data_IF_854832151463
#
_entry.id   IF_854832151463
#
_cell.length_a   1.000
_cell.length_b   1.000
_cell.length_c   1.000
_cell.angle_alpha   90.00
_cell.angle_beta   90.00
_cell.angle_gamma   90.00
#
_symmetry.space_group_name_H-M   'P 1'
#
loop_
_entity.id
_entity.type
_entity.pdbx_description
1 polymer ?
#
# COMPACT_ATOMS: atom_id res chain seq x y z
N UNK A 1 -1.06 -1.59 -16.98
CA UNK A 1 -1.84 -2.03 -16.06
C UNK A 1 -3.44 -2.22 -16.71
N UNK A 2 -4.01 -3.30 -16.09
CA UNK A 2 -5.78 -3.39 -16.43
C UNK A 2 -6.36 -2.47 -15.34
N UNK A 3 -7.33 -2.18 -15.73
CA UNK A 3 -8.69 -1.37 -15.15
C UNK A 3 -8.90 -1.92 -13.75
N UNK A 4 -8.82 -2.93 -13.50
CA UNK A 4 -8.86 -4.13 -12.58
C UNK A 4 -7.66 -3.36 -11.39
N UNK A 5 -6.60 -3.70 -12.01
CA UNK A 5 -4.90 -2.99 -11.41
C UNK A 5 -5.05 -1.52 -11.20
N UNK A 6 -5.56 -0.99 -11.75
CA UNK A 6 -5.84 0.32 -11.35
C UNK A 6 -6.75 0.95 -9.94
N UNK A 7 -8.03 -0.24 -10.33
CA UNK A 7 -8.48 0.28 -9.40
C UNK A 7 -8.51 -0.39 -7.88
N UNK A 8 -7.33 -1.49 -7.80
CA UNK A 8 -7.03 -2.17 -6.89
C UNK A 8 -5.58 -1.14 -5.97
N UNK A 9 -4.80 -0.44 -6.91
CA UNK A 9 -3.99 0.63 -6.86
C UNK A 9 -4.34 1.78 -6.07
N UNK A 10 -5.50 2.26 -6.63
CA UNK A 10 -6.08 3.10 -5.64
C UNK A 10 -6.54 2.71 -3.93
N UNK A 11 -7.51 1.91 -4.44
CA UNK A 11 -7.92 0.83 -3.28
C UNK A 11 -6.85 1.35 -2.17
N UNK A 12 -5.64 0.63 -2.66
CA UNK A 12 -4.19 0.36 -1.65
C UNK A 12 -3.83 1.57 -1.72
N UNK A 13 -4.35 2.68 -1.83
CA UNK A 13 -3.59 4.20 -1.61
C UNK A 13 -4.16 4.52 -0.58
N UNK A 14 -5.58 4.32 -0.92
CA UNK A 14 -6.71 4.99 0.24
C UNK A 14 -7.20 4.43 1.92
N UNK A 15 -6.54 3.04 1.36
CA UNK A 15 -6.75 1.83 2.18
C UNK A 15 -6.03 2.71 3.82
N UNK A 16 -6.52 2.60 4.63
CA UNK A 16 -5.91 2.42 6.31
C UNK A 16 -6.21 1.40 7.27
N UNK A 17 -5.32 0.64 8.14
CA UNK A 17 -5.67 -0.05 8.99
C UNK A 17 -4.51 0.57 10.27
N UNK A 18 -5.45 0.18 11.64
CA UNK A 18 -4.83 0.64 12.54
C UNK A 18 -3.51 0.07 12.88
N UNK A 19 -2.09 0.15 12.86
CA UNK A 19 -1.38 -0.36 12.37
C UNK A 19 -0.89 -1.02 11.27
N UNK A 20 -1.19 -0.51 10.14
CA UNK A 20 -0.26 -1.29 9.00
C UNK A 20 -0.08 -0.12 7.98
N UNK A 21 0.24 -0.49 6.55
CA UNK A 21 1.38 0.38 6.18
C UNK A 21 0.50 1.03 4.46
N UNK A 22 -0.95 1.05 4.79
CA UNK A 22 -1.58 1.93 3.73
C UNK A 22 -1.06 3.70 3.95
N UNK A 23 -1.33 4.16 2.45
CA UNK A 23 -0.75 5.40 2.75
C UNK A 23 -1.89 6.30 3.43
N UNK A 24 -3.09 5.68 3.39
CA UNK A 24 -4.21 6.70 3.83
C UNK A 24 -4.81 8.13 3.06
N UNK A 25 -4.04 8.33 1.92
CA UNK A 25 -4.37 9.35 1.14
C UNK A 25 -5.96 8.88 0.98
N UNK A 26 -6.68 9.70 0.60
CA UNK A 26 -8.22 10.39 -0.22
C UNK A 26 -8.16 9.43 -1.54
N UNK A 27 -9.41 9.97 -1.76
CA UNK A 27 -9.79 9.27 -3.28
C UNK A 27 -9.28 10.42 -4.07
N UNK A 28 -9.33 11.63 -3.40
CA UNK A 28 -8.96 12.89 -4.41
C UNK A 28 -7.20 12.57 -4.77
N UNK A 29 -7.04 12.67 -3.41
CA UNK A 29 -5.29 12.97 -3.37
C UNK A 29 -5.01 12.27 -4.45
N UNK A 30 -5.54 10.68 -4.21
CA UNK A 30 -4.83 9.84 -5.09
C UNK A 30 -5.21 9.91 -6.95
N UNK A 31 -6.24 10.40 -7.14
CA UNK A 31 -6.61 10.81 -7.94
C UNK A 31 -6.10 12.21 -8.83
N UNK A 32 -5.03 13.13 -7.81
CA UNK A 32 -4.50 14.31 -8.18
C UNK A 32 -3.03 13.80 -8.60
N UNK A 33 -2.64 12.30 -8.02
CA UNK A 33 -1.35 12.20 -8.41
C UNK A 33 -0.77 11.61 -9.84
N UNK A 34 0.30 11.85 -10.75
CA UNK A 34 0.80 11.75 -11.65
C UNK A 34 0.67 9.95 -11.75
N UNK A 35 0.82 9.33 -12.46
CA UNK A 35 0.51 7.99 -12.90
C UNK A 35 2.38 7.26 -12.46
N UNK A 36 3.10 8.26 -12.68
CA UNK A 36 4.68 7.92 -12.10
C UNK A 36 4.63 8.11 -10.64
N UNK A 37 3.92 8.64 -9.86
CA UNK A 37 4.05 9.23 -8.66
C UNK A 37 3.27 7.90 -7.81
N UNK A 38 2.41 7.77 -8.65
CA UNK A 38 1.24 6.77 -8.37
C UNK A 38 1.75 5.39 -7.86
N UNK A 39 2.55 4.78 -9.27
CA UNK A 39 3.08 4.02 -9.26
C UNK A 39 4.18 3.36 -8.23
N UNK A 40 5.03 4.82 -8.07
CA UNK A 40 6.10 5.04 -7.33
C UNK A 40 5.47 4.62 -5.65
N UNK A 41 4.62 5.58 -5.48
CA UNK A 41 3.91 5.16 -4.25
C UNK A 41 3.58 3.31 -3.95
N UNK A 42 2.47 3.24 -4.84
CA UNK A 42 2.19 1.97 -4.66
C UNK A 42 3.44 0.26 -4.78
N UNK A 43 4.71 1.19 -5.32
CA UNK A 43 5.93 -0.12 -4.91
C UNK A 43 6.32 0.33 -3.50
N UNK A 44 6.15 1.33 -3.14
CA UNK A 44 6.76 1.65 -1.84
C UNK A 44 5.58 1.43 -0.40
N UNK A 45 4.07 1.32 -0.78
CA UNK A 45 3.09 0.45 0.36
C UNK A 45 3.70 -0.96 0.31
N UNK A 46 4.12 -1.60 -1.26
CA UNK A 46 4.24 -2.82 -1.04
C UNK A 46 5.65 -3.54 -0.35
N UNK A 47 6.46 -3.15 -0.36
CA UNK A 47 7.81 -3.27 -0.25
C UNK A 47 7.90 -2.99 1.71
N UNK A 48 7.14 -1.74 2.04
CA UNK A 48 6.42 -1.57 3.30
C UNK A 48 5.71 -3.04 3.93
N UNK A 49 4.50 -3.52 3.27
CA UNK A 49 3.48 -4.23 3.37
C UNK A 49 4.77 -5.70 3.73
N UNK A 50 5.27 -5.98 2.84
CA UNK A 50 6.81 -7.03 3.35
C UNK A 50 7.24 -7.18 4.10
N UNK A 51 7.59 -6.06 4.26
CA UNK A 51 8.73 -5.99 5.96
C UNK A 51 7.94 -6.13 7.12
N UNK A 52 6.80 -5.39 7.03
CA UNK A 52 6.18 -5.76 8.67
C UNK A 52 5.37 -7.18 8.38
N UNK A 53 5.49 -7.55 7.44
CA UNK A 53 4.53 -8.96 6.90
C UNK A 53 6.35 -10.25 7.57
N UNK A 54 7.35 -9.83 7.27
CA UNK A 54 8.38 -10.47 7.90
C UNK A 54 8.55 -10.68 9.24
N UNK A 55 8.58 -9.55 10.28
CA UNK A 55 8.66 -8.96 10.98
C UNK A 55 7.94 -9.78 11.73
N UNK A 56 6.26 -9.78 11.75
CA UNK A 56 5.36 -10.10 12.35
C UNK A 56 5.76 -11.68 12.23
N UNK A 57 6.28 -12.78 11.13
CA UNK A 57 5.90 -13.74 11.18
C UNK A 57 7.63 -14.18 12.21
N UNK A 58 8.98 -13.63 12.39
CA UNK A 58 9.73 -13.57 13.11
C UNK A 58 9.40 -13.31 14.41
N UNK A 59 8.47 -12.40 14.77
CA UNK A 59 8.12 -11.81 16.21
C UNK A 59 7.22 -13.90 16.82
N UNK A 60 6.58 -14.12 15.52
CA UNK A 60 5.61 -15.59 15.73
C UNK A 60 6.60 -16.82 15.99
N UNK A 61 7.54 -16.51 15.49
CA UNK A 61 8.48 -17.63 15.51
C UNK A 61 9.42 -17.92 16.95
N UNK A 62 9.17 -16.87 17.88
CA UNK A 62 9.79 -16.25 18.98
C UNK A 62 9.43 -16.71 20.00
N UNK A 63 8.16 -17.79 19.97
CA UNK A 63 7.12 -17.57 20.97
C UNK A 63 6.67 -19.28 20.61
#
# INVERSE_FOLDING_TARGET
>A
MSLDGWREGLFQLCWRQHGGSGLGATLSEALDLSTTDRDWLLERVGQQRQREAREIEKAGRRR
#
